data_IF_928201004406
#
_entry.id   IF_928201004406
#
_cell.length_a   1.000
_cell.length_b   1.000
_cell.length_c   1.000
_cell.angle_alpha   90.00
_cell.angle_beta   90.00
_cell.angle_gamma   90.00
#
_symmetry.space_group_name_H-M   'P 1'
#
loop_
_entity.id
_entity.type
_entity.pdbx_description
1 polymer ?
#
# COMPACT_ATOMS: atom_id res chain seq x y z
N UNK A 1 -2.92 5.36 31.17
CA UNK A 1 -3.61 6.08 30.00
C UNK A 1 -2.84 7.47 29.03
N UNK A 2 -1.30 7.23 28.93
CA UNK A 2 -1.28 7.75 27.68
C UNK A 2 -0.23 6.31 26.65
N UNK A 3 -0.75 6.52 25.72
CA UNK A 3 -1.25 5.48 24.40
C UNK A 3 -1.69 5.45 23.82
N UNK A 4 -3.14 6.05 23.97
CA UNK A 4 -4.36 6.13 22.90
C UNK A 4 -4.17 7.12 21.74
N UNK A 5 -4.48 6.43 20.53
CA UNK A 5 -5.06 7.99 19.07
C UNK A 5 -5.90 8.80 20.05
N UNK A 6 -5.46 9.87 19.99
CA UNK A 6 -6.17 11.12 20.29
C UNK A 6 -5.72 12.05 18.75
N UNK A 7 -7.01 12.45 17.99
CA UNK A 7 -6.65 13.22 17.06
C UNK A 7 -7.25 14.74 17.61
N UNK A 8 -7.34 14.97 18.86
CA UNK A 8 -7.14 16.70 18.60
C UNK A 8 -5.79 16.77 19.56
N UNK A 9 -5.39 16.19 20.40
CA UNK A 9 -4.16 16.20 20.67
C UNK A 9 -2.77 15.69 19.31
N UNK A 10 -3.40 15.21 18.33
CA UNK A 10 -2.16 15.24 17.32
C UNK A 10 -2.73 16.52 16.39
N UNK A 11 -3.90 16.88 16.07
CA UNK A 11 -4.01 17.71 15.39
C UNK A 11 -3.64 18.92 16.10
N UNK A 12 -3.48 19.46 17.35
CA UNK A 12 -3.06 20.94 18.17
C UNK A 12 -1.32 20.46 18.06
N UNK A 13 -0.56 19.35 17.90
CA UNK A 13 0.43 19.42 18.15
C UNK A 13 1.33 19.42 16.56
N UNK A 14 0.18 18.95 15.67
CA UNK A 14 0.59 19.69 14.04
C UNK A 14 1.01 20.78 14.11
N UNK A 15 -0.71 21.81 14.43
CA UNK A 15 -0.68 23.26 13.62
C UNK A 15 0.70 23.49 15.36
N UNK A 16 0.80 23.30 16.22
CA UNK A 16 1.86 23.59 16.95
C UNK A 16 3.66 23.73 16.58
N UNK A 17 3.63 22.98 15.45
CA UNK A 17 5.11 22.72 14.76
C UNK A 17 4.59 23.42 13.61
N UNK A 18 3.57 23.30 12.90
CA UNK A 18 3.22 23.99 11.76
C UNK A 18 3.47 25.83 12.02
N UNK A 19 2.85 26.17 12.81
CA UNK A 19 3.19 27.86 13.23
C UNK A 19 4.55 27.85 13.55
N UNK A 20 5.50 27.40 13.92
CA UNK A 20 6.91 27.42 13.77
C UNK A 20 7.68 27.24 12.69
N UNK A 21 7.08 27.13 11.69
CA UNK A 21 7.47 27.10 9.68
C UNK A 21 7.15 28.60 9.23
N UNK A 22 7.96 29.04 8.60
CA UNK A 22 7.65 29.74 7.92
C UNK A 22 7.42 29.77 6.23
N UNK A 23 7.75 28.34 5.83
CA UNK A 23 6.90 27.93 4.70
C UNK A 23 5.55 27.26 4.83
N UNK A 24 4.86 27.54 3.31
CA UNK A 24 3.79 27.06 3.62
C UNK A 24 3.31 25.51 3.83
N UNK A 25 2.13 24.83 4.41
CA UNK A 25 1.91 23.40 4.71
C UNK A 25 2.60 22.62 2.70
N UNK A 26 1.88 23.05 1.66
CA UNK A 26 1.86 23.07 0.67
C UNK A 26 4.04 22.70 0.43
N UNK A 27 4.69 23.48 0.33
CA UNK A 27 5.75 23.62 -0.09
C UNK A 27 6.91 22.35 1.39
N UNK A 28 6.18 22.00 2.37
CA UNK A 28 6.64 21.11 2.82
C UNK A 28 6.45 19.65 2.59
N UNK A 29 4.99 19.70 2.13
CA UNK A 29 4.58 18.03 1.76
C UNK A 29 5.18 17.73 -0.02
N UNK A 30 5.43 18.71 -0.50
CA UNK A 30 6.21 18.68 -1.44
C UNK A 30 7.42 18.73 -1.61
N UNK A 31 8.23 18.14 -0.25
CA UNK A 31 9.68 17.98 -0.49
C UNK A 31 9.52 15.96 0.38
N UNK A 32 8.61 15.58 0.60
CA UNK A 32 8.44 14.15 0.64
C UNK A 32 8.56 13.54 -0.84
N UNK A 33 8.91 12.12 -0.54
CA UNK A 33 9.29 11.05 -1.65
C UNK A 33 7.79 10.90 -2.24
N UNK A 34 7.41 11.78 -3.44
CA UNK A 34 6.55 11.40 -4.29
C UNK A 34 6.59 9.31 -4.58
N UNK A 35 5.61 8.35 -4.47
CA UNK A 35 4.90 7.34 -4.51
C UNK A 35 3.46 7.20 -5.27
N UNK A 36 3.71 6.09 -5.84
CA UNK A 36 2.38 5.85 -6.52
C UNK A 36 1.79 4.26 -5.75
N UNK A 37 0.47 4.60 -5.17
CA UNK A 37 -0.22 3.69 -4.18
C UNK A 37 -1.25 3.24 -4.73
N UNK A 38 -1.46 2.45 -4.72
CA UNK A 38 -2.66 1.18 -5.04
C UNK A 38 -3.80 1.75 -3.82
N UNK A 39 -5.03 2.05 -4.19
CA UNK A 39 -6.19 1.76 -2.98
C UNK A 39 -6.04 -0.01 -2.55
N UNK A 40 -6.97 -0.37 -1.45
CA UNK A 40 -6.82 -1.55 -1.46
C UNK A 40 -7.61 -2.65 -1.90
N UNK A 41 -7.04 -3.52 -2.60
CA UNK A 41 -7.26 -4.32 -3.87
C UNK A 41 -8.00 -5.97 -2.98
N UNK A 42 -9.17 -5.91 -3.16
CA UNK A 42 -9.74 -6.80 -2.38
C UNK A 42 -10.57 -8.01 -3.12
N UNK A 43 -9.60 -9.36 -2.34
CA UNK A 43 -9.69 -10.73 -3.41
C UNK A 43 -10.28 -11.68 -2.49
N UNK A 44 -11.38 -12.40 -2.70
CA UNK A 44 -11.80 -14.02 -1.91
C UNK A 44 -11.11 -14.19 -1.28
N UNK A 45 -11.23 -14.69 -0.14
CA UNK A 45 -10.35 -16.01 1.22
C UNK A 45 -11.03 -17.36 0.11
N UNK A 46 -12.04 -17.62 -0.33
CA UNK A 46 -13.04 -18.74 -0.52
C UNK A 46 -12.11 -19.40 -1.72
N UNK A 47 -11.51 -21.24 -1.27
CA UNK A 47 -10.76 -22.02 -2.07
C UNK A 47 -9.02 -21.15 -2.34
N UNK A 48 -9.10 -20.40 -1.16
CA UNK A 48 -7.32 -19.60 -1.02
C UNK A 48 -7.19 -19.84 0.47
N UNK A 49 -7.37 -20.24 1.28
CA UNK A 49 -7.22 -20.78 2.95
C UNK A 49 -5.60 -20.03 3.02
N UNK A 50 -4.58 -21.04 2.23
CA UNK A 50 -3.20 -21.33 2.76
C UNK A 50 -2.72 -19.75 1.27
N UNK A 51 -3.55 -18.98 0.67
CA UNK A 51 -2.22 -18.58 -0.44
C UNK A 51 -1.21 -17.57 0.53
N UNK A 52 -1.41 -17.42 2.02
CA UNK A 52 0.12 -16.36 2.25
C UNK A 52 1.21 -17.10 2.40
N UNK A 53 0.84 -18.87 3.43
CA UNK A 53 2.45 -19.76 3.44
C UNK A 53 2.48 -19.71 1.42
N UNK A 54 1.81 -20.14 1.03
CA UNK A 54 2.24 -20.33 -0.09
C UNK A 54 2.60 -19.27 -1.34
N UNK A 55 2.15 -18.08 -1.28
CA UNK A 55 2.91 -16.77 -1.50
C UNK A 55 4.48 -16.96 -0.85
N UNK A 56 4.81 -17.22 0.25
CA UNK A 56 5.77 -16.65 1.00
C UNK A 56 6.71 -17.90 0.16
N UNK A 57 6.45 -19.04 0.03
CA UNK A 57 7.36 -20.13 -0.31
C UNK A 57 7.66 -19.93 -2.12
N UNK A 58 7.45 -19.44 -2.74
CA UNK A 58 6.91 -19.13 -3.82
C UNK A 58 7.96 -17.26 -4.33
N UNK A 59 7.98 -16.55 -3.41
CA UNK A 59 8.85 -15.31 -3.50
C UNK A 59 10.58 -15.38 -3.56
N UNK A 60 10.76 -14.46 -4.15
CA UNK A 60 12.45 -14.53 -4.81
C UNK A 60 12.77 -13.33 -4.50
N UNK A 61 13.85 -12.97 -3.47
CA UNK A 61 14.33 -11.24 -3.53
C UNK A 61 13.41 -10.49 -2.72
N UNK A 62 13.58 -9.45 -2.29
CA UNK A 62 13.27 -8.98 -1.50
C UNK A 62 13.08 -8.74 0.03
N UNK A 63 12.94 -7.86 1.24
CA UNK A 63 12.74 -8.17 2.71
C UNK A 63 11.52 -8.64 2.92
N UNK A 64 11.05 -9.48 3.54
CA UNK A 64 10.24 -9.90 4.10
C UNK A 64 9.63 -9.80 5.59
N UNK A 65 8.65 -8.96 5.66
CA UNK A 65 8.12 -8.53 7.05
C UNK A 65 6.59 -9.30 7.03
N UNK A 66 6.34 -10.24 8.00
CA UNK A 66 5.40 -11.14 8.71
C UNK A 66 4.79 -10.22 9.97
N UNK A 67 4.56 -9.33 10.60
CA UNK A 67 3.60 -9.01 11.47
C UNK A 67 2.30 -8.36 11.16
N UNK A 68 2.16 -7.90 9.80
CA UNK A 68 0.28 -8.32 9.32
C UNK A 68 0.16 -8.53 8.44
N UNK A 69 0.25 -10.08 7.74
CA UNK A 69 0.02 -10.62 6.64
C UNK A 69 1.47 -10.39 6.20
N UNK A 70 1.93 -10.73 4.57
CA UNK A 70 3.34 -10.66 4.38
C UNK A 70 3.22 -9.22 3.59
N UNK A 71 4.26 -7.83 3.91
CA UNK A 71 4.73 -7.38 3.57
C UNK A 71 6.42 -7.61 2.44
N UNK A 72 6.52 -7.35 1.38
CA UNK A 72 7.63 -7.67 0.73
C UNK A 72 8.19 -6.37 0.35
N UNK A 73 9.38 -5.88 0.40
CA UNK A 73 9.98 -4.98 -0.11
C UNK A 73 11.15 -5.16 -1.00
N UNK A 74 11.05 -4.27 -2.10
CA UNK A 74 11.93 -4.42 -3.16
C UNK A 74 12.53 -2.97 -3.58
N UNK A 75 13.31 -2.91 -4.41
CA UNK A 75 13.95 -1.65 -4.78
C UNK A 75 12.94 -0.40 -5.13
N UNK A 76 12.41 -1.05 -6.34
CA UNK A 76 11.08 -0.34 -7.02
C UNK A 76 10.32 0.03 -6.25
N UNK A 77 10.09 -0.56 -5.04
CA UNK A 77 8.88 -0.38 -4.10
C UNK A 77 8.30 -1.57 -3.16
N UNK A 78 6.39 -1.26 -2.97
CA UNK A 78 7.07 -2.56 -1.89
C UNK A 78 5.13 -3.14 -2.11
N UNK A 79 4.73 -4.53 -1.43
CA UNK A 79 3.60 -5.13 -1.66
C UNK A 79 2.97 -6.04 -0.42
N UNK A 80 2.22 -5.63 -0.13
CA UNK A 80 1.45 -6.34 1.50
C UNK A 80 0.41 -7.21 0.95
N UNK A 81 0.20 -8.11 1.29
CA UNK A 81 -1.00 -8.71 1.27
C UNK A 81 -1.09 -9.33 2.89
N UNK A 82 -2.78 -8.65 3.12
CA UNK A 82 -3.03 -9.33 4.48
C UNK A 82 -4.47 -10.17 4.42
N UNK A 83 -4.83 -11.08 5.73
CA UNK A 83 -6.46 -11.00 5.79
C UNK A 83 -7.29 -10.02 6.25
N UNK A 84 -7.99 -9.76 5.69
CA UNK A 84 -9.28 -8.74 6.46
C UNK A 84 -9.53 -9.52 7.89
N UNK A 85 -9.24 -8.36 9.06
CA UNK A 85 -10.35 -8.62 10.57
C UNK A 85 -11.56 -8.93 10.34
N UNK A 86 -12.50 -8.06 9.86
CA UNK A 86 -13.65 -8.51 9.49
C UNK A 86 -14.58 -8.87 8.79
N UNK A 87 -13.77 -9.42 7.84
CA UNK A 87 -14.57 -10.04 6.48
C UNK A 87 -13.43 -11.31 5.63
N UNK A 88 -14.17 -12.01 5.27
CA UNK A 88 -13.35 -13.04 4.61
C UNK A 88 -12.43 -12.85 3.13
N UNK A 89 -12.02 -11.78 3.47
CA UNK A 89 -10.98 -11.30 2.00
C UNK A 89 -9.87 -11.40 2.56
N UNK A 90 -8.93 -11.51 1.24
CA UNK A 90 -7.63 -10.73 1.32
C UNK A 90 -7.22 -9.45 0.69
N UNK A 91 -6.39 -8.50 1.42
CA UNK A 91 -6.20 -7.27 1.05
C UNK A 91 -5.29 -6.66 0.97
N UNK A 92 -4.81 -6.61 -0.55
CA UNK A 92 -3.76 -6.59 -1.18
C UNK A 92 -3.38 -4.41 -1.33
N UNK A 93 -1.95 -4.08 -1.08
CA UNK A 93 -1.89 -2.82 -1.20
C UNK A 93 -0.22 -2.77 -2.10
N UNK A 94 -0.27 -1.84 -3.06
CA UNK A 94 1.36 -1.98 -3.85
C UNK A 94 1.77 -0.01 -3.77
N UNK A 95 2.67 0.02 -3.24
CA UNK A 95 3.20 0.93 -3.33
C UNK A 95 4.76 1.18 -4.38
N UNK A 96 4.62 1.62 -5.37
CA UNK A 96 5.96 2.01 -6.61
C UNK A 96 6.31 3.45 -6.48
N UNK A 97 8.02 3.11 -6.97
CA UNK A 97 8.36 4.90 -7.70
C UNK A 97 8.37 5.46 -9.22
N UNK A 98 7.02 4.96 -9.58
CA UNK A 98 6.59 5.02 -10.52
C UNK A 98 5.14 4.26 -10.80
N UNK A 99 4.17 4.55 -12.13
CA UNK A 99 3.50 4.25 -12.61
C UNK A 99 3.59 2.85 -13.32
N UNK A 100 4.91 2.44 -13.55
CA UNK A 100 5.39 1.25 -14.47
C UNK A 100 5.48 0.31 -13.04
N UNK A 101 6.29 0.24 -11.99
CA UNK A 101 6.48 -0.46 -11.29
C UNK A 101 5.31 -1.01 -10.18
N UNK A 102 4.05 -0.64 -10.13
CA UNK A 102 2.98 -1.01 -10.14
C UNK A 102 2.21 -2.42 -10.61
N UNK A 103 2.44 -2.87 -12.00
CA UNK A 103 2.14 -4.19 -12.53
C UNK A 103 3.35 -4.72 -12.18
N UNK A 104 4.69 -4.30 -11.99
CA UNK A 104 6.18 -5.56 -11.70
C UNK A 104 5.72 -6.18 -10.25
N UNK A 105 5.50 -4.83 -9.62
CA UNK A 105 5.38 -5.36 -8.29
C UNK A 105 4.39 -6.61 -7.95
N UNK A 106 2.94 -6.10 -8.58
CA UNK A 106 2.01 -7.15 -8.98
C UNK A 106 2.77 -9.00 -9.50
N UNK A 107 3.23 -8.67 -10.47
CA UNK A 107 3.96 -9.88 -10.99
C UNK A 107 4.59 -10.03 -10.31
N UNK A 108 6.02 -9.65 -9.44
CA UNK A 108 6.96 -10.01 -8.46
C UNK A 108 5.86 -10.73 -7.28
N UNK A 109 5.11 -10.56 -6.86
CA UNK A 109 4.16 -11.35 -5.53
C UNK A 109 3.65 -12.35 -5.75
N UNK A 110 2.57 -12.00 -7.20
CA UNK A 110 1.37 -12.94 -7.65
C UNK A 110 1.94 -13.82 -8.73
N UNK A 111 3.17 -14.11 -9.09
CA UNK A 111 3.94 -14.62 -10.44
C UNK A 111 3.28 -16.40 -10.34
N UNK A 112 3.48 -16.64 -9.36
CA UNK A 112 2.98 -18.29 -8.79
C UNK A 112 1.36 -18.41 -8.94
N UNK A 113 0.54 -17.58 -8.85
CA UNK A 113 -0.63 -17.56 -8.76
C UNK A 113 -1.51 -16.62 -10.01
N UNK A 114 -1.08 -17.44 -11.63
CA UNK A 114 -1.45 -16.09 -12.23
C UNK A 114 -2.86 -15.88 -12.42
N UNK A 115 -4.09 -16.77 -12.03
CA UNK A 115 -5.49 -16.19 -11.73
C UNK A 115 -6.08 -15.11 -10.79
N UNK A 116 -4.81 -15.28 -9.94
CA UNK A 116 -5.14 -13.72 -8.97
C UNK A 116 -3.75 -12.73 -9.33
N UNK A 117 -3.42 -12.88 -10.02
CA UNK A 117 -2.79 -11.88 -10.80
C UNK A 117 -3.42 -11.25 -11.90
N UNK A 118 -4.16 -11.77 -12.71
CA UNK A 118 -4.68 -11.32 -13.27
C UNK A 118 -5.97 -10.80 -12.69
N UNK A 119 -7.21 -10.99 -11.59
CA UNK A 119 -7.93 -10.85 -10.93
C UNK A 119 -7.48 -9.26 -10.25
N UNK A 120 -6.17 -8.91 -9.89
CA UNK A 120 -6.19 -8.02 -9.05
C UNK A 120 -5.68 -7.24 -10.07
N UNK A 121 -4.77 -7.44 -11.81
CA UNK A 121 -4.29 -6.37 -12.61
C UNK A 121 -5.94 -6.06 -12.97
N UNK A 122 -6.90 -6.75 -13.41
CA UNK A 122 -8.12 -6.34 -13.51
C UNK A 122 -9.06 -5.45 -13.01
N UNK A 123 -8.56 -5.43 -11.37
CA UNK A 123 -9.18 -4.53 -10.48
C UNK A 123 -8.72 -3.12 -10.56
N UNK A 124 -7.39 -3.00 -10.76
CA UNK A 124 -6.43 -2.20 -11.03
C UNK A 124 -6.10 -1.44 -12.12
N UNK A 125 -7.32 -2.06 -13.15
CA UNK A 125 -7.80 -1.57 -14.80
C UNK A 125 -9.36 -0.88 -14.46
N UNK A 126 -10.29 -1.31 -13.99
CA UNK A 126 -11.57 -1.01 -13.63
C UNK A 126 -12.07 -0.28 -13.19
N UNK A 127 -11.63 0.19 -11.97
CA UNK A 127 -11.61 1.22 -11.01
C UNK A 127 -10.57 2.54 -12.11
N UNK A 128 -11.04 3.99 -11.86
CA UNK A 128 -10.47 4.74 -12.85
C UNK A 128 -8.89 4.57 -11.55
N UNK A 129 -8.18 4.31 -11.73
CA UNK A 129 -7.16 4.08 -11.01
C UNK A 129 -6.41 5.14 -11.49
N UNK A 130 -6.44 6.22 -10.91
CA UNK A 130 -5.83 7.36 -11.24
C UNK A 130 -4.37 7.09 -9.31
N UNK A 131 -4.31 5.81 -9.26
CA UNK A 131 -2.70 5.77 -8.54
C UNK A 131 -1.79 6.30 -8.85
N UNK A 132 -1.89 7.92 -8.47
CA UNK A 132 -0.58 9.05 -8.92
C UNK A 132 -0.02 9.03 -7.84
N UNK A 133 0.97 9.89 -7.96
CA UNK A 133 1.86 10.40 -7.02
C UNK A 133 0.56 11.34 -5.98
N UNK A 134 0.40 11.65 -4.93
CA UNK A 134 -0.15 12.13 -3.97
C UNK A 134 -0.08 13.56 -4.13
N UNK A 135 -0.17 14.38 -4.97
CA UNK A 135 -0.24 15.48 -5.98
C UNK A 135 -1.31 15.71 -7.03
N UNK A 136 -2.38 16.25 -6.25
CA UNK A 136 -3.54 16.53 -7.59
C UNK A 136 -4.22 17.44 -6.21
N UNK A 137 -4.22 17.73 -5.25
CA UNK A 137 -4.45 19.14 -4.75
C UNK A 137 -4.68 20.29 -5.20
N UNK A 138 -5.69 20.14 -6.54
CA UNK A 138 -5.35 21.51 -6.97
C UNK A 138 -6.06 22.61 -6.06
N UNK A 139 -5.17 23.55 -5.53
CA UNK A 139 -5.95 24.41 -5.13
C UNK A 139 -7.33 25.20 -5.82
#
# INVERSE_FOLDING_TARGET
ELGRDDGLYAASLFLTLLSRNSEPLSSIIATFPQSFVTPDIRIPQKGRENLLPLLESTLQGGDILRLDGLRVEWEEGWALIRKSVTEPVYTLRFEGKDREAIPSLVHRLLAAFPEIEREVLEKLSSDSADYGPRDSLEG
#
